data_IF_920422435705
#
_entry.id   IF_920422435705
#
_cell.length_a   1.000
_cell.length_b   1.000
_cell.length_c   1.000
_cell.angle_alpha   90.00
_cell.angle_beta   90.00
_cell.angle_gamma   90.00
#
_symmetry.space_group_name_H-M   'P 1'
#
loop_
_entity.id
_entity.type
_entity.pdbx_description
1 polymer ?
#
# COMPACT_ATOMS: atom_id res chain seq x y z
N UNK A 1 3.97 8.50 13.26
CA UNK A 1 4.13 7.25 12.02
C UNK A 1 4.19 5.81 12.13
N UNK A 2 3.72 5.45 11.31
CA UNK A 2 4.17 3.78 11.24
C UNK A 2 5.24 3.63 10.16
N UNK A 3 5.89 3.20 10.16
CA UNK A 3 6.83 2.88 8.97
C UNK A 3 6.55 2.35 7.30
N UNK A 4 6.85 2.47 6.24
CA UNK A 4 6.83 1.86 5.46
C UNK A 4 6.65 0.27 5.85
N UNK A 5 5.89 -0.12 4.13
CA UNK A 5 5.48 -1.37 4.22
C UNK A 5 6.78 -2.12 3.48
N UNK A 6 7.30 -3.11 3.24
CA UNK A 6 8.42 -3.70 2.79
C UNK A 6 7.75 -4.84 1.50
N UNK A 7 7.03 -5.48 2.37
CA UNK A 7 6.27 -6.57 1.21
C UNK A 7 4.87 -6.95 2.18
N UNK A 8 3.96 -7.50 1.69
CA UNK A 8 2.60 -7.86 1.94
C UNK A 8 2.99 -9.75 2.35
N UNK A 9 2.54 -10.03 3.22
CA UNK A 9 2.70 -11.84 3.01
C UNK A 9 1.16 -12.37 3.41
N UNK A 10 1.36 -13.38 3.44
CA UNK A 10 0.15 -14.08 3.40
C UNK A 10 -0.78 -13.90 4.15
N UNK A 11 -0.74 -13.60 5.69
CA UNK A 11 -1.35 -13.01 6.37
C UNK A 11 -1.62 -11.76 7.02
N UNK A 12 -0.53 -10.89 6.60
CA UNK A 12 -0.13 -9.35 6.85
C UNK A 12 0.70 -9.21 6.11
N UNK A 13 1.67 -7.89 6.56
CA UNK A 13 2.91 -7.31 5.95
C UNK A 13 4.18 -7.36 6.83
N UNK A 14 5.28 -7.01 6.09
CA UNK A 14 6.89 -6.90 6.87
C UNK A 14 6.88 -5.27 6.75
N UNK A 15 7.48 -4.62 7.42
CA UNK A 15 7.68 -3.62 7.36
C UNK A 15 8.95 -3.19 7.13
N UNK A 16 9.90 -2.06 6.95
CA UNK A 16 11.20 -0.95 6.34
C UNK A 16 11.95 -1.86 7.53
N UNK A 17 11.36 -1.64 8.74
CA UNK A 17 12.41 -2.09 9.99
C UNK A 17 12.24 -3.73 10.31
N UNK A 18 12.11 -4.82 9.62
CA UNK A 18 12.14 -5.73 9.42
C UNK A 18 10.23 -6.61 10.78
N UNK A 19 9.78 -5.77 11.05
CA UNK A 19 8.80 -6.13 12.02
C UNK A 19 7.78 -6.53 10.73
N UNK A 20 6.92 -7.20 11.35
CA UNK A 20 5.98 -8.50 10.58
C UNK A 20 5.00 -8.34 11.20
N UNK A 21 3.75 -8.32 11.02
CA UNK A 21 2.56 -8.37 12.31
C UNK A 21 1.46 -8.75 11.14
N UNK A 22 0.36 -9.63 11.72
CA UNK A 22 -0.92 -10.05 10.49
C UNK A 22 -2.06 -9.13 10.87
N UNK A 23 -2.38 -8.98 9.74
CA UNK A 23 -3.58 -8.69 9.79
C UNK A 23 -4.98 -9.10 8.90
N UNK A 24 -5.81 -8.59 9.85
CA UNK A 24 -7.31 -9.92 9.11
C UNK A 24 -7.58 -9.17 7.78
N UNK A 25 -7.48 -8.26 7.31
CA UNK A 25 -7.62 -7.25 6.20
C UNK A 25 -6.74 -6.13 5.75
N UNK A 26 -6.89 -5.82 4.65
CA UNK A 26 -5.89 -4.87 4.29
C UNK A 26 -6.62 -4.16 3.23
N UNK A 27 -6.61 -2.62 3.59
CA UNK A 27 -7.39 -1.51 2.96
C UNK A 27 -6.51 -0.68 2.21
N UNK A 28 -6.81 -0.89 0.70
CA UNK A 28 -5.46 0.06 -0.22
C UNK A 28 -6.44 1.39 -0.26
N UNK A 29 -6.39 2.54 0.62
CA UNK A 29 -6.76 4.12 0.10
C UNK A 29 -6.02 4.80 -0.22
N UNK A 30 -5.34 4.12 -1.48
CA UNK A 30 -3.43 5.03 -1.93
C UNK A 30 -4.19 6.31 -3.01
N UNK A 31 -5.65 5.97 -3.33
CA UNK A 31 -6.49 7.17 -4.27
C UNK A 31 -6.34 6.49 -5.32
N UNK A 32 -6.32 7.17 -6.54
CA UNK A 32 -6.87 7.06 -7.73
C UNK A 32 -5.43 6.95 -8.89
N UNK A 33 -5.51 6.29 -9.57
CA UNK A 33 -4.15 7.19 -10.91
C UNK A 33 -5.33 7.59 -12.20
N UNK A 34 -4.71 8.83 -12.08
CA UNK A 34 -5.21 9.99 -13.46
C UNK A 34 -4.80 9.41 -14.86
N UNK A 35 -5.34 9.12 -15.86
CA UNK A 35 -5.00 8.60 -17.42
C UNK A 35 -5.46 10.03 -18.31
N UNK A 36 -5.59 10.85 -18.15
CA UNK A 36 -5.86 11.87 -18.92
C UNK A 36 -4.85 13.06 -19.68
N UNK A 37 -4.56 12.17 -20.60
CA UNK A 37 -3.87 12.90 -21.41
C UNK A 37 -4.28 13.69 -22.95
N UNK A 38 -6.06 13.10 -22.75
CA UNK A 38 -6.20 13.66 -24.18
C UNK A 38 -7.80 14.69 -24.25
N UNK A 39 -8.01 15.61 -23.13
CA UNK A 39 -8.51 16.49 -22.67
C UNK A 39 -8.39 18.12 -23.16
N UNK A 40 -6.93 18.28 -22.86
CA UNK A 40 -6.54 19.78 -22.60
C UNK A 40 -5.80 19.94 -23.99
N UNK A 41 -6.83 19.87 -25.18
CA UNK A 41 -6.72 21.02 -26.50
C UNK A 41 -6.43 22.11 -25.83
#
# INVERSE_FOLDING_TARGET
VVPEIDSLTCDGAKFVDGKEVEFHSIILATGYKTNFSSWLK
#
